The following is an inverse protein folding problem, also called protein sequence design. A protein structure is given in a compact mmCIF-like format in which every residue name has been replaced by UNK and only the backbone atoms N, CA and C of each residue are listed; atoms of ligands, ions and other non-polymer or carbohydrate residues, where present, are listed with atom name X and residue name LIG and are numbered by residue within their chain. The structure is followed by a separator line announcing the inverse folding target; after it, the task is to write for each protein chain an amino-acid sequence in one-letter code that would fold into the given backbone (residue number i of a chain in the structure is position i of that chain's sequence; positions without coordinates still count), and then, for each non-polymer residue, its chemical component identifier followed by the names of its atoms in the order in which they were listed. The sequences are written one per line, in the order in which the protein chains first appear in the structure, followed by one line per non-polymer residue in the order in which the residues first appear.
data_IF_079167456547
#
_entry.id   IF_079167456547
#
_cell.length_a   1.000
_cell.length_b   1.000
_cell.length_c   1.000
_cell.angle_alpha   90.00
_cell.angle_beta   90.00
_cell.angle_gamma   90.00
#
_symmetry.space_group_name_H-M   'P 1'
#
loop_
_entity.id
_entity.type
_entity.pdbx_description
1 polymer ?
#
# COMPACT_ATOMS: atom_id res chain seq x y z
N UNK A 1 -41.47 -4.50 -12.19
CA UNK A 1 -40.60 -3.44 -11.58
C UNK A 1 -40.50 -3.77 -10.24
N UNK A 2 -39.89 -4.87 -9.90
CA UNK A 2 -39.67 -4.63 -7.83
C UNK A 2 -38.38 -3.34 -7.81
N UNK A 3 -39.10 -2.48 -7.18
CA UNK A 3 -38.26 -1.79 -6.10
C UNK A 3 -37.19 -2.13 -5.50
N UNK A 4 -35.75 -2.02 -5.99
CA UNK A 4 -34.74 -2.90 -5.12
C UNK A 4 -35.03 -1.54 -4.03
N UNK A 5 -35.15 -1.85 -3.28
CA UNK A 5 -34.80 -1.29 -1.85
C UNK A 5 -33.26 -0.81 -1.78
N UNK A 6 -33.02 0.30 -2.09
CA UNK A 6 -31.38 0.89 -2.02
C UNK A 6 -30.93 0.46 -0.54
N UNK A 7 -30.03 -0.31 -0.28
CA UNK A 7 -29.65 -0.55 0.94
C UNK A 7 -28.56 0.31 1.22
N UNK A 8 -29.03 0.59 2.23
CA UNK A 8 -28.28 1.89 2.91
C UNK A 8 -27.00 1.59 2.85
N UNK A 9 -26.20 2.42 2.18
CA UNK A 9 -24.91 2.56 2.01
C UNK A 9 -24.01 2.41 3.87
N UNK A 10 -22.66 1.57 4.04
CA UNK A 10 -22.44 1.64 5.69
C UNK A 10 -21.39 2.68 5.80
N UNK A 11 -21.43 3.54 7.20
CA UNK A 11 -20.65 4.39 6.87
C UNK A 11 -19.83 4.72 8.19
N UNK A 12 -18.71 5.01 8.34
CA UNK A 12 -17.71 5.10 9.37
C UNK A 12 -18.72 5.96 10.46
N UNK A 13 -18.08 4.62 11.76
CA UNK A 13 -19.02 4.99 13.28
C UNK A 13 -18.06 6.67 13.56
N UNK A 14 -17.24 6.92 13.01
CA UNK A 14 -16.23 8.08 13.78
C UNK A 14 -15.01 8.81 13.00
N UNK A 15 -15.09 9.73 13.08
CA UNK A 15 -14.04 10.35 12.48
C UNK A 15 -12.10 9.97 12.62
N UNK A 16 -12.53 10.07 13.85
CA UNK A 16 -11.00 8.76 14.23
C UNK A 16 -10.93 7.40 13.13
N UNK A 17 -11.95 6.76 13.77
CA UNK A 17 -12.10 5.34 12.84
C UNK A 17 -11.82 5.27 11.40
N UNK A 18 -12.16 6.68 10.81
CA UNK A 18 -11.96 6.78 9.54
C UNK A 18 -10.18 6.75 8.94
N UNK A 19 -9.82 8.20 9.98
CA UNK A 19 -8.59 8.02 10.17
C UNK A 19 -7.54 7.28 10.06
N UNK A 20 -7.61 6.35 11.15
CA UNK A 20 -7.39 5.04 11.59
C UNK A 20 -6.77 4.04 10.67
N UNK A 21 -8.45 3.59 9.90
CA UNK A 21 -8.61 2.57 8.54
C UNK A 21 -7.74 3.29 7.48
N UNK A 22 -7.80 4.71 6.76
CA UNK A 22 -7.50 5.30 5.93
C UNK A 22 -5.43 5.60 6.23
N UNK A 23 -5.19 5.52 7.35
CA UNK A 23 -3.86 5.75 7.64
C UNK A 23 -3.24 4.30 7.75
N UNK A 24 -4.20 2.97 7.92
CA UNK A 24 -3.77 1.94 8.38
C UNK A 24 -3.60 1.49 6.99
N UNK A 25 -4.84 1.87 5.80
CA UNK A 25 -4.52 1.46 4.37
C UNK A 25 -3.05 1.68 3.78
N UNK A 26 -2.86 2.95 3.82
CA UNK A 26 -1.51 3.79 3.40
C UNK A 26 -0.46 3.18 4.30
N UNK A 27 -0.03 2.90 5.22
CA UNK A 27 1.37 2.56 6.21
C UNK A 27 0.90 0.71 6.00
N UNK A 28 1.77 0.46 5.40
CA UNK A 28 1.78 -1.31 5.27
C UNK A 28 3.25 -1.56 5.12
N UNK A 29 3.54 -2.75 4.57
CA UNK A 29 4.86 -2.82 4.17
C UNK A 29 5.82 -1.99 3.23
N UNK A 30 4.81 -1.46 2.18
CA UNK A 30 5.41 0.06 1.81
C UNK A 30 6.63 1.28 2.63
N UNK A 31 6.41 1.01 4.19
CA UNK A 31 7.05 1.91 5.07
C UNK A 31 7.96 1.36 5.70
N UNK A 32 7.60 -0.20 6.19
CA UNK A 32 8.44 -0.82 7.08
C UNK A 32 10.10 -1.34 6.02
N UNK A 33 9.50 -1.52 4.99
CA UNK A 33 10.47 -2.96 4.25
C UNK A 33 10.43 -2.17 2.65
N UNK A 34 9.70 -1.48 1.83
CA UNK A 34 10.42 -0.87 0.72
C UNK A 34 10.97 0.40 0.96
N UNK A 35 10.17 1.54 1.69
CA UNK A 35 11.08 2.61 2.29
C UNK A 35 12.48 2.87 2.60
N UNK A 36 12.63 1.88 3.58
CA UNK A 36 14.34 1.69 3.73
C UNK A 36 15.24 0.87 3.37
N UNK A 37 14.54 0.21 2.09
CA UNK A 37 15.71 -0.54 1.08
C UNK A 37 15.87 0.87 -0.08
N UNK A 38 14.87 1.78 -0.58
CA UNK A 38 15.00 2.89 -1.45
C UNK A 38 15.78 4.08 -1.11
N UNK A 39 15.43 3.91 0.53
CA UNK A 39 16.33 4.80 1.27
C UNK A 39 17.97 4.61 1.10
N UNK A 40 18.49 4.04 1.44
CA UNK A 40 19.39 2.69 1.55
C UNK A 40 20.17 2.77 0.28
N UNK A 41 19.89 2.43 -0.94
CA UNK A 41 20.27 2.80 -2.37
C UNK A 41 20.09 4.04 -3.24
N UNK A 42 19.61 5.10 -2.18
CA UNK A 42 19.41 6.51 -3.31
C UNK A 42 20.46 7.26 -2.54
N UNK A 43 21.18 7.05 -1.16
CA UNK A 43 21.96 8.05 -0.53
C UNK A 43 21.04 8.84 0.71
N UNK A 44 20.13 8.13 1.18
CA UNK A 44 19.84 8.23 2.61
C UNK A 44 19.32 9.18 2.77
N UNK A 45 19.44 10.58 3.40
CA UNK A 45 18.92 12.00 3.63
C UNK A 45 18.42 12.82 2.96
N UNK A 46 19.52 12.54 1.13
CA UNK A 46 18.76 13.36 0.21
C UNK A 46 17.16 12.81 -0.81
N UNK A 47 17.12 11.02 -0.73
CA UNK A 47 16.41 10.51 -0.90
C UNK A 47 14.75 10.97 -0.32
N UNK A 48 15.32 10.92 0.84
CA UNK A 48 13.94 11.25 2.01
C UNK A 48 13.35 12.92 1.76
N UNK A 49 14.48 13.61 1.52
CA UNK A 49 14.10 14.73 1.13
C UNK A 49 13.03 14.95 -0.06
N UNK A 50 13.47 14.50 -1.31
CA UNK A 50 13.13 14.17 -2.06
C UNK A 50 11.50 13.19 -2.40
N UNK A 51 11.42 12.21 -1.61
CA UNK A 51 10.69 11.68 -1.10
C UNK A 51 9.56 12.51 -0.68
N UNK A 52 9.78 13.31 0.77
CA UNK A 52 8.82 14.06 1.47
C UNK A 52 7.79 15.05 -0.01
N UNK A 53 8.81 16.11 -1.01
CA UNK A 53 8.36 17.02 -1.66
C UNK A 53 7.35 15.84 -2.50
N UNK A 54 7.83 15.04 -3.02
CA UNK A 54 6.70 13.75 -3.89
C UNK A 54 5.64 13.73 -3.07
N UNK A 55 5.67 13.10 -1.56
CA UNK A 55 4.39 12.78 -0.69
C UNK A 55 3.75 13.89 -0.85
N UNK A 56 4.18 14.84 -0.13
CA UNK A 56 3.25 16.45 0.09
C UNK A 56 2.64 16.95 -1.51
N UNK A 57 3.18 17.17 -2.32
CA UNK A 57 2.68 17.66 -3.40
C UNK A 57 2.05 17.27 -4.46
N UNK A 58 2.52 15.01 -4.74
CA UNK A 58 1.64 14.63 -5.75
C UNK A 58 0.97 13.81 -4.78
N UNK A 59 1.14 12.80 -3.66
CA UNK A 59 0.59 11.92 -3.03
C UNK A 59 -0.35 12.49 -2.17
N UNK A 60 -0.19 13.76 -1.71
CA UNK A 60 -1.11 14.54 -1.04
C UNK A 60 -2.75 14.96 -1.81
N UNK A 61 -2.03 15.94 -3.06
CA UNK A 61 -3.14 16.18 -4.14
C UNK A 61 -3.66 14.89 -4.62
N UNK A 62 -3.49 13.90 -4.67
CA UNK A 62 -4.16 12.68 -5.11
C UNK A 62 -5.13 12.01 -4.41
N UNK A 63 -4.93 12.23 -2.95
CA UNK A 63 -5.39 11.67 -2.21
C UNK A 63 -6.43 12.73 -1.65
N UNK A 64 -6.34 13.69 -1.94
CA UNK A 64 -7.60 14.43 -1.56
C UNK A 64 -8.51 14.52 -2.87
N UNK A 65 -7.81 14.13 -4.24
CA UNK A 65 -8.60 13.63 -4.99
C UNK A 65 -9.56 12.36 -4.72
N UNK A 66 -9.17 11.28 -4.94
CA UNK A 66 -9.55 10.27 -4.06
C UNK A 66 -10.96 10.51 -3.39
N UNK A 67 -10.61 11.22 -2.34
CA UNK A 67 -11.60 10.96 -1.37
C UNK A 67 -12.78 11.99 -1.66
N UNK A 68 -12.46 13.20 -2.36
CA UNK A 68 -13.57 14.34 -2.93
C UNK A 68 -14.43 13.28 -3.91
N UNK A 69 -13.55 12.21 -4.81
CA UNK A 69 -14.97 11.53 -5.74
C UNK A 69 -15.47 10.62 -5.14
N UNK A 70 -14.58 9.59 -4.08
CA UNK A 70 -15.40 8.81 -3.37
C UNK A 70 -16.79 9.66 -2.10
N UNK A 71 -16.18 10.33 -1.74
CA UNK A 71 -17.54 10.67 -0.95
C UNK A 71 -18.25 11.66 -1.47
N UNK A 72 -18.01 12.56 -2.81
CA UNK A 72 -19.08 13.00 -3.67
C UNK A 72 -19.95 12.14 -4.30
N UNK A 73 -19.38 10.99 -4.69
CA UNK A 73 -20.28 10.05 -5.35
C UNK A 73 -21.08 9.02 -4.55
N UNK A 74 -20.85 9.03 -3.25
CA UNK A 74 -21.00 7.81 -2.22
C UNK A 74 -21.32 6.16 -2.96
N UNK A 75 -19.81 6.01 -3.91
CA UNK A 75 -19.89 5.05 -4.70
C UNK A 75 -18.46 4.24 -4.52
N UNK A 76 -18.13 3.34 -4.09
CA UNK A 76 -16.45 2.63 -4.83
C UNK A 76 -16.79 3.09 -6.11
N UNK A 77 -15.20 2.89 -6.62
CA UNK A 77 -14.16 3.03 -7.41
C UNK A 77 -14.97 3.24 -9.00
N UNK A 78 -15.43 2.02 -9.43
CA UNK A 78 -15.76 1.99 -10.78
C UNK A 78 -17.44 2.66 -10.96
N UNK A 79 -18.21 2.58 -9.54
CA UNK A 79 -19.48 3.07 -9.75
C UNK A 79 -19.38 4.94 -9.44
N UNK A 80 -17.98 5.61 -8.99
CA UNK A 80 -17.92 6.64 -8.67
C UNK A 80 -17.22 6.90 -10.06
N UNK A 81 -16.65 6.71 -11.26
CA UNK A 81 -16.43 7.19 -12.09
C UNK A 81 -17.60 7.09 -13.51
N UNK A 82 -18.11 5.88 -13.56
CA UNK A 82 -19.10 5.74 -13.86
C UNK A 82 -20.30 7.01 -14.02
N UNK A 83 -20.46 7.33 -12.76
CA UNK A 83 -21.48 8.23 -12.23
C UNK A 83 -21.28 9.77 -13.33
N UNK A 84 -20.37 9.78 -13.49
CA UNK A 84 -19.99 11.45 -14.07
C UNK A 84 -19.65 10.89 -15.53
N UNK A 85 -18.98 9.71 -16.19
CA UNK A 85 -19.22 9.19 -17.32
C UNK A 85 -18.84 7.96 -17.43
N UNK A 86 -19.44 6.77 -18.35
CA UNK A 86 -19.50 5.72 -18.68
C UNK A 86 -18.73 5.52 -19.25
N UNK A 87 -17.76 6.33 -19.70
CA UNK A 87 -16.75 6.19 -20.64
C UNK A 87 -15.07 5.88 -19.73
N UNK A 88 -15.49 6.34 -18.66
CA UNK A 88 -14.40 6.50 -17.58
C UNK A 88 -14.41 5.23 -17.13
N UNK A 89 -15.60 4.31 -16.37
CA UNK A 89 -15.43 3.41 -15.81
C UNK A 89 -14.56 2.12 -15.44
N UNK A 90 -13.71 2.17 -16.52
CA UNK A 90 -12.66 1.18 -16.87
C UNK A 90 -11.68 1.86 -15.89
N UNK A 91 -11.44 3.12 -15.39
CA UNK A 91 -10.45 3.48 -14.44
C UNK A 91 -10.33 2.74 -13.16
N UNK A 92 -11.86 2.54 -13.20
CA UNK A 92 -12.52 2.13 -11.65
C UNK A 92 -12.09 0.61 -11.63
N UNK A 93 -12.75 0.06 -12.57
CA UNK A 93 -12.04 -1.09 -12.96
C UNK A 93 -10.63 -1.76 -12.99
N UNK A 94 -10.03 -0.72 -13.46
CA UNK A 94 -8.57 -1.11 -13.27
C UNK A 94 -7.72 -1.02 -11.67
N UNK A 95 -8.40 0.16 -10.70
CA UNK A 95 -8.45 0.27 -9.52
C UNK A 95 -8.80 -1.69 -8.69
N UNK A 96 -10.13 -1.82 -9.21
CA UNK A 96 -10.18 -2.87 -8.33
C UNK A 96 -9.37 -4.43 -8.88
N UNK A 97 -9.14 -4.19 -9.96
CA UNK A 97 -8.16 -5.35 -10.67
C UNK A 97 -6.86 -4.93 -10.40
N UNK A 98 -6.24 -4.18 -9.89
CA UNK A 98 -4.98 -3.54 -8.99
C UNK A 98 -5.12 -4.54 -7.58
N UNK A 99 -6.33 -3.97 -6.61
CA UNK A 99 -6.20 -4.41 -5.49
C UNK A 99 -6.41 -6.34 -5.71
N UNK A 100 -7.48 -6.46 -6.56
CA UNK A 100 -7.34 -8.27 -6.96
C UNK A 100 -6.07 -8.42 -6.92
N UNK A 101 -5.23 -8.04 -7.43
CA UNK A 101 -3.82 -8.67 -8.37
C UNK A 101 -2.59 -8.25 -7.11
N UNK A 102 -2.76 -6.86 -6.34
CA UNK A 102 -2.23 -6.90 -5.39
C UNK A 102 -2.29 -7.98 -4.40
N UNK A 103 -3.36 -8.32 -3.92
CA UNK A 103 -4.15 -9.70 -2.56
C UNK A 103 -3.67 -10.90 -3.31
N UNK A 104 -3.37 -11.01 -4.73
CA UNK A 104 -2.92 -12.39 -4.83
C UNK A 104 -1.35 -12.94 -4.77
N UNK A 105 -0.92 -12.07 -4.06
CA UNK A 105 0.77 -12.07 -3.59
C UNK A 105 0.82 -11.31 -2.19
N UNK A 106 0.21 -10.74 -1.57
CA UNK A 106 0.59 -9.48 -0.80
C UNK A 106 -0.13 -10.26 0.87
N UNK A 107 -1.13 -11.48 0.74
CA UNK A 107 -1.15 -12.14 1.74
C UNK A 107 0.06 -13.16 1.93
N UNK A 108 0.44 -14.00 0.87
CA UNK A 108 1.90 -14.68 1.05
C UNK A 108 2.74 -14.09 1.68
N UNK A 109 3.14 -12.19 1.87
CA UNK A 109 4.14 -11.90 2.55
C UNK A 109 3.66 -11.39 3.68
N UNK A 110 2.30 -11.26 3.74
CA UNK A 110 1.72 -11.33 5.21
C UNK A 110 1.44 -12.56 6.50
N UNK A 111 1.75 -13.11 5.55
CA UNK A 111 1.98 -14.93 6.27
C UNK A 111 3.52 -15.31 6.71
N UNK A 112 4.63 -14.92 5.96
CA UNK A 112 5.67 -14.74 6.34
C UNK A 112 6.00 -14.02 7.42
N UNK A 113 5.74 -12.67 7.47
CA UNK A 113 5.40 -11.91 8.70
C UNK A 113 4.75 -13.00 10.25
N UNK A 114 3.63 -13.63 10.44
CA UNK A 114 2.72 -13.83 10.88
C UNK A 114 4.15 -15.45 11.61
N UNK A 115 4.51 -16.17 10.36
CA UNK A 115 5.44 -17.02 10.34
C UNK A 115 6.48 -16.91 11.33
N UNK A 116 7.23 -15.40 10.44
CA UNK A 116 8.75 -15.23 11.73
C UNK A 116 8.17 -14.75 12.80
N UNK A 117 7.24 -14.52 13.27
CA UNK A 117 6.35 -13.90 14.56
C UNK A 117 7.42 -15.25 15.77
N UNK A 118 6.48 -16.48 15.02
CA UNK A 118 6.27 -17.30 15.85
C UNK A 118 7.88 -18.09 15.79
N UNK A 119 8.57 -17.92 14.55
CA UNK A 119 9.83 -18.57 14.69
C UNK A 119 10.63 -17.85 15.52
N UNK A 120 10.70 -16.64 15.90
CA UNK A 120 11.05 -15.82 16.60
C UNK A 120 11.33 -16.46 18.01
N UNK A 121 10.37 -17.34 18.54
CA UNK A 121 10.38 -17.46 20.33
C UNK A 121 10.75 -19.18 19.76
N UNK A 122 10.78 -20.08 18.47
CA UNK A 122 11.05 -21.10 18.23
C UNK A 122 12.65 -21.41 18.17
N UNK A 123 13.47 -20.29 18.41
CA UNK A 123 15.02 -20.13 17.65
C UNK A 123 15.14 -19.79 15.94
N UNK A 124 14.24 -18.44 15.90
CA UNK A 124 14.86 -18.13 14.65
C UNK A 124 16.42 -17.60 14.27
N UNK A 125 16.72 -17.23 15.59
CA UNK A 125 18.28 -16.50 16.09
C UNK A 125 19.25 -17.34 16.28
N UNK A 126 19.15 -18.68 16.59
CA UNK A 126 19.30 -19.42 16.88
C UNK A 126 21.06 -19.69 16.34
N UNK A 127 20.86 -19.50 14.59
CA UNK A 127 22.03 -19.82 14.04
C UNK A 127 21.80 -18.72 13.06
N UNK A 128 22.63 -17.36 13.52
CA UNK A 128 22.58 -16.50 12.28
C UNK A 128 23.06 -16.13 11.38
N UNK A 129 23.90 -17.21 11.20
CA UNK A 129 24.95 -17.29 9.60
C UNK A 129 23.89 -17.95 8.74
N UNK A 130 22.30 -18.74 9.22
CA UNK A 130 21.91 -19.50 8.28
C UNK A 130 20.10 -18.93 8.10
N UNK A 131 20.03 -17.80 8.27
CA UNK A 131 18.73 -16.46 8.14
C UNK A 131 18.32 -16.80 6.58
N UNK A 132 19.40 -16.71 5.77
CA UNK A 132 19.15 -16.49 4.05
C UNK A 132 18.84 -17.89 3.97
N UNK A 133 19.31 -18.97 4.01
CA UNK A 133 19.06 -20.35 4.04
C UNK A 133 17.75 -20.34 4.50
N UNK A 134 17.18 -20.68 5.77
CA UNK A 134 16.38 -20.87 6.34
C UNK A 134 15.11 -20.01 6.09
N UNK A 135 15.42 -18.47 5.16
CA UNK A 135 14.60 -17.99 4.73
C UNK A 135 13.64 -18.52 3.26
N UNK A 136 15.21 -19.01 2.55
CA UNK A 136 14.82 -19.34 1.39
C UNK A 136 13.88 -20.87 1.26
N UNK A 137 14.49 -21.72 2.40
CA UNK A 137 13.97 -23.07 2.58
C UNK A 137 12.62 -23.00 3.15
N UNK A 138 11.65 -21.65 3.65
CA UNK A 138 11.14 -21.63 4.25
C UNK A 138 10.11 -20.74 3.00
N UNK A 139 10.68 -19.77 2.36
CA UNK A 139 9.67 -19.94 1.02
C UNK A 139 9.39 -20.58 -0.15
N UNK A 140 10.54 -21.35 -0.17
CA UNK A 140 10.28 -22.47 -1.28
C UNK A 140 9.57 -23.94 -0.67
N UNK A 141 8.94 -23.59 0.29
CA UNK A 141 8.53 -24.90 0.91
C UNK A 141 6.88 -25.13 0.50
N UNK A 142 6.32 -25.93 -0.32
CA UNK A 142 5.61 -26.43 -0.68
C UNK A 142 3.93 -26.54 0.15
N UNK A 143 4.29 -25.97 1.58
CA UNK A 143 3.23 -26.24 2.91
C UNK A 143 3.39 -25.59 3.81
N UNK A 144 4.75 -25.08 4.34
CA UNK A 144 4.40 -24.40 5.66
C UNK A 144 4.28 -22.63 5.00
N UNK A 145 4.64 -22.25 3.97
CA UNK A 145 3.91 -21.03 3.44
C UNK A 145 2.74 -20.61 3.60
N UNK A 146 2.24 -21.40 2.62
CA UNK A 146 0.39 -21.40 2.64
C UNK A 146 -0.16 -21.78 3.53
N UNK A 147 0.23 -22.47 4.71
CA UNK A 147 -0.81 -22.72 6.16
C UNK A 147 -0.26 -21.32 6.78
N UNK A 148 0.70 -20.74 6.96
CA UNK A 148 0.90 -19.03 7.60
C UNK A 148 -0.25 -17.96 6.34
N UNK A 149 -0.43 -18.29 4.75
CA UNK A 149 -1.15 -17.17 4.26
C UNK A 149 -2.51 -17.44 4.50
N UNK A 150 -3.40 -18.63 4.56
CA UNK A 150 -4.24 -18.86 4.71
C UNK A 150 -4.49 -18.38 6.10
N UNK A 151 -3.70 -19.07 7.59
CA UNK A 151 -4.43 -17.84 8.50
C UNK A 151 -4.36 -16.52 8.67
N UNK A 152 -3.20 -15.63 7.93
CA UNK A 152 -3.04 -14.43 7.27
C UNK A 152 -4.17 -13.89 7.08
N UNK A 153 -5.01 -15.07 5.71
CA UNK A 153 -6.00 -14.35 5.28
C UNK A 153 -7.59 -14.50 5.53
N UNK A 154 -7.19 -15.76 6.69
CA UNK A 154 -8.84 -15.72 7.39
C UNK A 154 -8.88 -14.57 8.48
N UNK A 155 -7.74 -13.86 9.11
CA UNK A 155 -7.63 -12.84 9.69
C UNK A 155 -8.33 -11.97 8.85
N UNK A 156 -8.00 -11.34 8.02
CA UNK A 156 -8.05 -10.47 6.63
C UNK A 156 -9.82 -10.44 6.26
N UNK A 157 -10.13 -11.61 6.01
CA UNK A 157 -11.61 -12.29 5.73
C UNK A 157 -12.55 -11.87 6.88
N UNK A 158 -11.86 -12.23 8.45
CA UNK A 158 -13.30 -11.87 9.55
C UNK A 158 -13.19 -10.58 9.78
N UNK A 159 -12.52 -9.43 9.54
CA UNK A 159 -12.36 -8.21 9.25
C UNK A 159 -13.67 -7.72 8.20
N UNK A 160 -12.75 -8.16 7.11
CA UNK A 160 -13.99 -7.75 6.18
C UNK A 160 -15.43 -7.71 6.25
N UNK A 161 -15.40 -9.53 6.57
CA UNK A 161 -17.11 -9.69 6.86
C UNK A 161 -18.04 -8.87 7.57
N UNK A 162 -17.01 -8.59 8.98
CA UNK A 162 -17.59 -7.56 9.90
C UNK A 162 -17.96 -6.09 9.19
N UNK A 163 -18.00 -5.96 8.27
CA UNK A 163 -18.27 -4.38 7.87
C UNK A 163 -17.31 -3.28 8.14
N UNK A 164 -17.72 -2.02 7.42
CA UNK A 164 -16.88 -1.13 7.76
C UNK A 164 -16.81 -0.52 9.04
N UNK A 165 -17.82 -0.49 10.20
CA UNK A 165 -17.50 0.26 11.16
C UNK A 165 -17.36 -0.74 12.05
N UNK A 166 -17.77 -2.09 11.86
CA UNK A 166 -17.71 -3.23 12.58
C UNK A 166 -16.99 -3.79 12.77
N UNK A 167 -15.95 -3.95 11.57
CA UNK A 167 -14.84 -4.86 11.07
C UNK A 167 -13.22 -3.64 10.75
N UNK A 168 -13.55 -3.12 10.05
CA UNK A 168 -12.23 -2.29 8.85
C UNK A 168 -11.81 -1.10 10.34
N UNK A 169 -13.05 -0.27 10.76
CA UNK A 169 -12.64 0.73 11.81
C UNK A 169 -12.27 0.51 13.06
N UNK A 170 -12.90 -0.57 13.11
CA UNK A 170 -12.57 -1.69 14.54
C UNK A 170 -11.37 -1.89 14.31
N UNK A 171 -10.67 -2.44 13.95
CA UNK A 171 -9.09 -2.93 12.99
C UNK A 171 -8.47 -1.81 13.05
N UNK A 172 -9.05 -0.69 12.46
CA UNK A 172 -8.06 0.28 12.46
C UNK A 172 -7.75 0.88 13.72
N UNK A 173 -8.70 1.09 14.81
CA UNK A 173 -8.44 1.94 16.21
C UNK A 173 -7.79 1.20 17.23
N UNK A 174 -7.52 -0.03 16.97
CA UNK A 174 -6.28 -0.77 17.67
C UNK A 174 -5.09 -1.42 17.03
N UNK A 175 -5.62 -1.74 16.12
CA UNK A 175 -3.65 -2.06 15.09
C UNK A 175 -3.17 -0.62 14.87
N UNK A 176 -3.58 0.60 14.17
CA UNK A 176 -2.91 1.80 14.14
C UNK A 176 -2.18 2.15 15.19
N UNK A 177 -3.00 2.60 16.31
CA UNK A 177 -2.12 2.87 17.85
C UNK A 177 -0.67 2.01 18.34
N UNK A 178 -1.74 0.46 18.01
CA UNK A 178 -0.53 -0.66 18.57
C UNK A 178 1.16 -0.70 17.50
N UNK A 179 0.84 -0.24 16.22
CA UNK A 179 1.87 -0.40 15.34
C UNK A 179 2.98 0.72 15.47
N UNK A 180 2.25 2.22 16.15
CA UNK A 180 2.91 3.32 16.46
C UNK A 180 4.02 3.10 17.91
N UNK A 181 3.06 2.37 18.58
CA UNK A 181 3.85 1.90 20.03
C UNK A 181 4.93 1.10 19.81
N UNK A 182 5.08 -0.17 19.12
CA UNK A 182 5.66 -1.47 18.63
C UNK A 182 7.00 -0.45 17.78
N UNK A 183 6.88 0.25 16.90
CA UNK A 183 7.96 0.98 16.11
C UNK A 183 8.87 2.02 17.78
N UNK A 184 8.35 2.88 18.52
CA UNK A 184 8.52 3.60 19.98
C UNK A 184 9.53 2.39 19.91
N UNK A 185 9.31 1.36 20.55
CA UNK A 185 9.97 0.84 21.41
C UNK A 185 11.35 -0.22 20.31
N UNK A 186 10.97 -0.57 19.09
CA UNK A 186 12.07 -0.57 18.39
C UNK A 186 12.97 0.51 18.20
N UNK A 187 12.70 1.70 18.02
CA UNK A 187 13.63 2.99 17.91
C UNK A 187 14.20 2.86 19.25
N UNK A 188 13.73 3.00 20.04
CA UNK A 188 14.48 3.40 21.36
C UNK A 188 15.80 2.31 21.44
N UNK A 189 15.30 0.83 21.14
CA UNK A 189 16.50 -0.21 20.81
C UNK A 189 17.71 0.27 20.14
N UNK A 190 16.95 0.71 18.71
CA UNK A 190 17.61 1.24 17.79
C UNK A 190 18.96 1.99 18.13
N UNK A 191 18.12 3.26 18.54
CA UNK A 191 19.14 4.61 18.79
C UNK A 191 20.25 4.19 20.01
N UNK A 192 19.84 3.33 20.86
CA UNK A 192 20.68 3.28 21.98
C UNK A 192 21.99 1.97 21.69
N UNK A 193 21.81 1.22 20.42
CA UNK A 193 23.20 0.78 20.47
C UNK A 193 24.40 1.45 19.93
N UNK A 194 25.50 1.26 20.52
CA UNK A 194 27.16 1.49 20.29
C UNK A 194 26.92 1.98 18.35
N UNK A 195 27.45 2.86 17.97
CA UNK A 195 27.86 3.04 16.65
C UNK A 195 26.42 3.53 15.81
N UNK A 196 25.22 3.65 16.32
CA UNK A 196 23.89 4.06 15.79
C UNK A 196 23.69 5.26 15.57
N UNK A 197 24.61 6.52 16.24
CA UNK A 197 24.64 7.63 15.20
C UNK A 197 25.25 7.85 14.03
N UNK A 198 26.24 7.06 13.00
CA UNK A 198 26.02 6.89 11.49
C UNK A 198 25.06 6.77 11.12
N UNK A 199 23.74 5.80 11.32
CA UNK A 199 22.94 5.51 11.00
C UNK A 199 21.80 6.70 11.04
N UNK A 200 21.91 7.63 11.76
CA UNK A 200 20.96 8.75 12.15
C UNK A 200 21.77 9.98 11.11
N UNK A 201 22.87 9.58 10.64
CA UNK A 201 23.56 10.94 10.12
C UNK A 201 23.47 10.30 9.02
N UNK A 202 23.72 8.88 8.11
CA UNK A 202 22.56 8.36 7.02
C UNK A 202 21.31 8.95 6.33
N UNK A 203 20.75 9.16 7.42
CA UNK A 203 19.29 9.16 7.46
C UNK A 203 18.84 11.03 7.47
N UNK A 204 19.57 11.63 7.69
CA UNK A 204 18.94 13.25 8.32
C UNK A 204 20.08 13.72 7.88
N UNK A 205 21.16 13.73 7.22
CA UNK A 205 22.32 14.83 6.30
C UNK A 205 22.30 14.01 4.90
N UNK A 206 21.48 14.83 4.04
CA UNK A 206 21.32 14.81 2.75
C UNK A 206 22.63 14.64 2.05
N UNK A 207 23.37 13.92 1.33
CA UNK A 207 24.00 13.56 0.42
C UNK A 207 24.23 13.71 -1.01
N UNK A 208 23.48 14.91 -1.48
CA UNK A 208 23.64 15.45 -3.21
C UNK A 208 24.54 15.05 -4.26
N UNK A 209 25.29 14.42 -4.05
CA UNK A 209 26.13 13.94 -4.73
C UNK A 209 25.68 11.93 -5.57
N UNK A 210 24.59 11.78 -4.73
CA UNK A 210 24.25 10.24 -4.87
C UNK A 210 22.91 10.42 -5.58
N UNK A 211 22.38 12.04 -5.75
CA UNK A 211 20.95 12.34 -6.56
C UNK A 211 21.18 12.10 -7.83
N UNK A 212 20.14 11.61 -8.84
CA UNK A 212 20.17 11.27 -10.25
C UNK A 212 18.91 11.45 -10.59
N UNK A 213 18.55 11.22 -11.99
CA UNK A 213 16.87 10.83 -12.20
C UNK A 213 16.47 9.84 -11.40
N UNK A 214 16.94 8.90 -11.63
CA UNK A 214 16.30 7.37 -11.04
C UNK A 214 15.86 7.77 -9.60
N UNK A 215 16.77 8.53 -9.26
CA UNK A 215 16.40 8.94 -7.53
C UNK A 215 15.26 9.66 -6.95
N UNK A 216 14.86 10.51 -8.51
CA UNK A 216 14.07 11.07 -8.29
C UNK A 216 12.12 10.41 -8.67
N UNK A 217 12.59 9.41 -9.58
CA UNK A 217 12.20 8.85 -10.31
C UNK A 217 11.57 7.53 -8.90
N UNK A 218 12.20 7.20 -8.20
CA UNK A 218 12.19 6.36 -6.98
C UNK A 218 11.10 6.79 -5.79
N UNK A 219 11.64 7.87 -5.93
CA UNK A 219 11.06 8.82 -4.59
C UNK A 219 9.52 9.47 -5.04
N UNK A 220 9.28 9.45 -6.19
CA UNK A 220 7.98 9.14 -6.70
C UNK A 220 7.17 8.10 -6.93
N UNK A 221 7.64 6.96 -7.51
CA UNK A 221 6.95 5.71 -7.40
C UNK A 221 6.82 5.19 -5.74
N UNK A 222 7.78 5.58 -5.19
CA UNK A 222 7.11 5.03 -3.84
C UNK A 222 6.02 6.00 -3.13
N UNK A 223 6.28 7.38 -3.44
CA UNK A 223 4.78 8.18 -3.10
C UNK A 223 3.78 7.47 -2.66
N UNK A 224 3.29 7.26 -3.95
CA UNK A 224 2.43 6.15 -4.95
C UNK A 224 2.04 4.99 -3.90
N UNK A 225 2.79 4.29 -3.82
CA UNK A 225 2.76 3.07 -3.31
C UNK A 225 2.86 3.03 -1.58
N UNK A 226 3.36 4.43 -0.95
CA UNK A 226 3.00 3.84 0.29
C UNK A 226 1.80 4.89 0.65
N UNK A 227 0.75 5.47 -0.02
CA UNK A 227 -0.27 6.23 0.39
C UNK A 227 -1.26 5.54 -0.21
N UNK A 228 -1.38 4.15 -0.73
CA UNK A 228 -1.87 3.29 -1.49
C UNK A 228 -2.96 3.74 -2.73
N UNK A 229 -2.21 5.08 -3.65
CA UNK A 229 -3.13 5.58 -4.44
C UNK A 229 -3.25 4.81 -6.01
N UNK A 230 -4.13 5.05 -6.50
CA UNK A 230 -4.47 4.52 -7.97
C UNK A 230 -5.13 2.94 -7.89
N UNK A 231 -5.47 2.86 -7.05
CA UNK A 231 -6.01 1.66 -6.88
C UNK A 231 -7.07 1.70 -5.91
N UNK A 232 -7.74 3.12 -6.38
CA UNK A 232 -9.38 3.15 -5.92
C UNK A 232 -9.31 2.72 -4.02
N UNK A 233 -8.52 2.19 -3.47
CA UNK A 233 -8.83 2.29 -2.23
C UNK A 233 -9.57 3.50 -1.23
N UNK A 234 -8.72 4.63 -1.37
CA UNK A 234 -8.97 5.97 -0.88
C UNK A 234 -10.53 6.53 -1.64
N UNK A 235 -10.96 5.78 -2.69
CA UNK A 235 -11.97 6.33 -3.42
C UNK A 235 -13.02 5.27 -2.86
N UNK A 236 -13.33 4.19 -2.07
CA UNK A 236 -14.13 3.33 -1.45
C UNK A 236 -13.87 3.94 -0.26
N UNK A 237 -12.76 3.98 0.40
CA UNK A 237 -12.94 4.87 1.83
C UNK A 237 -13.58 6.23 2.29
N UNK A 238 -13.68 6.85 1.25
CA UNK A 238 -13.82 8.02 0.80
C UNK A 238 -15.38 8.13 1.06
N UNK A 239 -16.07 6.71 0.11
CA UNK A 239 -17.23 7.08 -0.19
C UNK A 239 -18.27 6.61 0.71
N UNK A 240 -17.82 6.04 2.03
CA UNK A 240 -18.23 5.79 3.50
C UNK A 240 -18.43 7.12 4.37
N UNK A 241 -17.59 8.16 4.03
CA UNK A 241 -17.53 9.34 4.57
C UNK A 241 -19.01 10.28 4.83
N UNK A 242 -18.79 11.43 5.82
CA UNK A 242 -19.98 11.67 6.01
C UNK A 242 -19.49 13.20 5.72
N UNK A 243 -20.61 13.65 4.93
CA UNK A 243 -20.77 15.24 4.33
C UNK A 243 -20.11 16.31 4.86
N UNK A 244 -20.41 16.07 6.10
CA UNK A 244 -19.28 17.52 7.26
C UNK A 244 -17.71 16.99 7.51
N UNK A 245 -17.58 16.05 6.91
CA UNK A 245 -16.03 15.68 7.36
C UNK A 245 -15.15 16.93 6.41
N UNK A 246 -13.76 17.01 7.07
CA UNK A 246 -13.07 17.90 6.38
C UNK A 246 -12.32 17.24 5.60
N UNK A 247 -12.07 17.15 4.54
CA UNK A 247 -11.34 16.24 3.46
C UNK A 247 -10.22 17.11 2.78
N UNK A 248 -9.61 18.14 2.91
CA UNK A 248 -7.93 18.32 2.99
C UNK A 248 -7.72 17.89 4.27
N UNK A 249 -7.79 18.41 5.29
CA UNK A 249 -7.43 18.13 6.78
C UNK A 249 -7.51 16.81 7.03
N UNK A 250 -8.30 16.01 6.36
CA UNK A 250 -8.47 14.70 6.57
C UNK A 250 -6.84 13.66 5.87
N UNK A 251 -7.18 14.43 4.39
CA UNK A 251 -5.78 13.97 3.60
C UNK A 251 -4.68 14.22 4.38
N UNK A 252 -4.36 15.18 4.65
CA UNK A 252 -3.15 15.97 4.95
C UNK A 252 -2.80 15.10 6.36
N UNK A 253 -3.97 14.72 7.61
CA UNK A 253 -3.68 13.69 8.26
C UNK A 253 -3.25 12.51 8.16
N UNK A 254 -3.67 11.52 6.67
CA UNK A 254 -3.13 10.54 6.50
C UNK A 254 -2.32 10.38 6.10
N UNK A 255 -1.47 11.35 5.03
CA UNK A 255 -0.65 11.59 4.52
C UNK A 255 0.70 11.64 5.71
N UNK A 256 0.19 12.73 6.38
CA UNK A 256 1.53 12.91 7.75
C UNK A 256 1.92 11.44 8.39
N UNK A 257 0.81 10.54 8.84
CA UNK A 257 0.99 9.47 9.11
C UNK A 257 1.42 8.70 8.83
N UNK A 258 1.62 8.35 6.98
CA UNK A 258 2.55 7.41 6.56
C UNK A 258 3.26 8.07 6.64
N UNK A 259 3.90 9.39 5.86
CA UNK A 259 5.36 9.64 5.83
C UNK A 259 5.77 9.48 7.46
N UNK A 260 5.45 9.73 8.73
CA UNK A 260 5.45 9.54 9.90
C UNK A 260 6.01 8.20 10.28
N UNK A 261 5.44 7.28 9.84
CA UNK A 261 5.81 5.93 10.00
C UNK A 261 7.12 5.24 8.53
N UNK A 262 6.94 5.85 7.89
CA UNK A 262 8.28 5.32 6.84
C UNK A 262 9.59 6.02 7.64
N UNK A 263 9.58 7.56 8.09
CA UNK A 263 10.59 8.11 8.86
C UNK A 263 10.69 7.19 10.09
N UNK A 264 9.82 7.28 10.92
CA UNK A 264 10.52 5.86 12.13
C UNK A 264 10.60 4.67 11.96
N UNK A 265 10.29 4.15 10.89
CA UNK A 265 10.73 2.56 10.05
C UNK A 265 12.28 3.08 9.39
N UNK A 266 12.70 3.84 9.33
CA UNK A 266 13.92 4.32 8.48
C UNK A 266 14.75 4.69 10.32
N UNK A 267 14.32 5.57 11.21
CA UNK A 267 15.01 5.19 12.69
C UNK A 267 14.94 3.87 13.18
N UNK A 268 13.92 3.01 13.06
CA UNK A 268 13.83 1.38 13.30
C UNK A 268 15.17 0.99 12.97
N UNK A 269 15.72 1.33 11.41
CA UNK A 269 16.35 0.24 10.80
C UNK A 269 17.79 0.58 10.59
N UNK A 270 18.00 1.88 10.20
CA UNK A 270 19.34 2.44 9.53
C UNK A 270 20.33 2.69 11.29
N UNK A 271 20.05 3.05 12.42
CA UNK A 271 20.89 3.04 13.30
C UNK A 271 20.91 1.98 13.85
N UNK A 272 20.47 0.35 13.59
CA UNK A 272 21.09 -0.82 14.30
C UNK A 272 21.89 -1.76 12.66
N UNK A 273 21.22 -1.18 11.51
CA UNK A 273 22.06 -1.42 10.66
C UNK A 273 24.01 -0.96 10.17
N UNK A 274 24.08 0.24 10.97
CA UNK A 274 25.33 0.79 11.17
C UNK A 274 26.49 0.39 12.23
N UNK A 275 24.98 0.45 13.14
CA UNK A 275 25.83 -0.16 14.71
C UNK A 275 26.40 -1.50 14.74
N UNK A 276 26.10 -2.32 13.74
CA UNK A 276 26.52 -3.99 13.35
C UNK A 276 27.23 -3.89 12.10
N UNK A 277 27.78 -2.75 11.81
CA UNK A 277 28.57 -2.76 10.25
C UNK A 277 27.74 -3.49 9.21
N UNK A 278 26.67 -3.18 8.89
CA UNK A 278 26.01 -3.68 7.73
C UNK A 278 25.63 -2.65 6.58
N UNK A 279 25.98 -3.59 5.86
CA UNK A 279 25.61 -2.24 4.81
C UNK A 279 23.90 -2.19 4.07
N UNK A 280 23.95 -0.78 4.18
CA UNK A 280 21.81 -0.57 3.92
C UNK A 280 21.73 -1.05 2.53
N UNK A 281 22.04 -1.46 1.59
CA UNK A 281 21.60 -2.09 0.34
C UNK A 281 21.67 -3.69 0.03
N UNK A 282 20.95 -4.19 0.91
CA UNK A 282 20.24 -5.41 0.84
C UNK A 282 19.04 -5.45 0.07
N UNK A 283 18.91 -6.23 -0.72
CA UNK A 283 17.42 -6.33 -1.67
C UNK A 283 16.63 -6.73 -0.68
N UNK A 284 15.03 -7.09 -1.44
CA UNK A 284 13.88 -7.74 -1.33
C UNK A 284 14.14 -8.37 -0.03
N UNK A 285 14.85 -9.59 0.09
CA UNK A 285 14.99 -10.40 1.33
C UNK A 285 15.62 -9.83 2.88
N UNK A 286 15.81 -8.34 2.76
CA UNK A 286 16.00 -7.36 3.77
C UNK A 286 15.25 -7.37 4.93
N UNK A 287 13.91 -7.75 5.01
CA UNK A 287 13.46 -7.49 6.18
C UNK A 287 12.72 -9.24 6.93
N UNK A 288 13.31 -9.86 6.14
CA UNK A 288 13.20 -11.36 6.55
C UNK A 288 14.67 -12.56 6.88
N UNK A 289 15.88 -11.25 6.50
CA UNK A 289 16.99 -11.80 6.72
C UNK A 289 17.89 -10.89 7.21
N UNK A 290 18.14 -9.66 7.16
CA UNK A 290 19.29 -8.66 7.81
C UNK A 290 18.38 -7.77 9.00
N UNK A 291 17.16 -7.84 8.91
CA UNK A 291 16.40 -7.24 10.44
C UNK A 291 16.94 -8.52 11.11
N UNK A 292 16.54 -10.08 11.46
CA UNK A 292 16.57 -10.68 12.26
C UNK A 292 18.24 -10.94 12.30
N UNK A 293 19.22 -10.66 11.20
CA UNK A 293 20.52 -10.75 12.06
C UNK A 293 21.10 -9.56 12.65
N UNK A 294 20.01 -8.52 12.56
CA UNK A 294 20.41 -7.42 13.02
C UNK A 294 20.06 -7.71 15.19
N UNK A 295 18.59 -8.46 15.06
CA UNK A 295 18.39 -8.87 16.40
C UNK A 295 19.21 -10.19 16.86
N UNK A 296 20.04 -10.90 16.05
CA UNK A 296 20.78 -12.01 16.83
C UNK A 296 21.79 -11.17 17.36
N UNK A 297 22.65 -10.15 17.14
CA UNK A 297 23.43 -9.38 18.06
C UNK A 297 23.20 -8.86 18.64
N UNK A 298 21.99 -8.72 19.39
CA UNK A 298 21.30 -8.37 20.83
C UNK A 298 21.37 -9.75 21.92
N UNK A 299 21.88 -10.76 21.51
CA UNK A 299 21.84 -11.92 22.42
C UNK A 299 20.61 -12.29 22.76
N UNK A 300 20.34 -12.70 23.88
CA UNK A 300 19.15 -12.94 24.11
C UNK A 300 17.67 -12.34 24.30
N UNK A 301 18.05 -10.58 24.13
CA UNK A 301 17.02 -9.73 24.43
C UNK A 301 16.27 -9.68 22.51
N UNK A 302 17.23 -9.82 21.87
CA UNK A 302 17.01 -10.62 20.60
C UNK A 302 15.90 -11.19 20.10
N UNK A 303 15.31 -11.71 20.53
CA UNK A 303 14.06 -12.68 20.58
C UNK A 303 13.18 -12.00 20.72
N UNK A 304 12.88 -10.98 21.83
CA UNK A 304 12.00 -9.70 21.84
C UNK A 304 11.73 -9.35 20.84
N UNK A 305 12.86 -8.54 20.89
CA UNK A 305 12.59 -7.28 19.29
C UNK A 305 11.87 -7.80 17.88
N UNK A 306 12.81 -9.04 17.96
CA UNK A 306 12.98 -9.46 16.86
C UNK A 306 10.94 -10.06 16.96
N UNK A 307 10.04 -10.37 17.74
CA UNK A 307 8.81 -10.92 17.98
C UNK A 307 7.92 -9.19 17.70
N UNK A 308 8.77 -8.22 18.29
CA UNK A 308 7.60 -7.24 18.43
C UNK A 308 7.85 -6.57 17.16
N UNK A 309 8.88 -6.45 15.93
CA UNK A 309 9.16 -6.33 15.28
C UNK A 309 8.59 -6.96 13.71
N UNK A 310 8.23 -8.11 13.65
CA UNK A 310 7.40 -9.12 13.33
C UNK A 310 5.96 -9.01 13.41
N UNK A 311 5.47 -8.41 14.85
CA UNK A 311 4.56 -8.45 14.84
C UNK A 311 3.83 -6.83 14.54
N UNK A 312 4.66 -6.13 14.30
CA UNK A 312 4.24 -4.74 13.71
C UNK A 312 4.25 -5.01 12.35
N UNK A 313 5.48 -5.78 11.65
CA UNK A 313 4.59 -6.16 10.27
C UNK A 313 3.66 -6.89 9.91
N UNK A 314 3.39 -7.93 10.75
CA UNK A 314 1.79 -8.48 10.67
C UNK A 314 0.44 -7.49 10.66
N UNK A 315 0.90 -6.16 11.36
CA UNK A 315 -0.33 -5.41 12.19
C UNK A 315 -0.46 -4.67 10.58
N UNK A 316 0.80 -3.98 10.30
CA UNK A 316 0.58 -3.15 8.71
C UNK A 316 0.56 -4.16 7.86
N UNK A 317 0.65 -5.11 7.39
CA UNK A 317 0.46 -6.13 6.81
C UNK A 317 -1.08 -6.20 6.31
N UNK A 318 -1.70 -6.34 7.39
CA UNK A 318 -2.88 -6.47 7.89
C UNK A 318 -3.81 -5.54 7.53
N UNK A 319 -3.70 -4.20 8.02
CA UNK A 319 -4.69 -3.04 7.95
C UNK A 319 -4.27 -2.62 6.88
N UNK A 320 -3.14 -2.97 5.33
CA UNK A 320 -3.20 -2.59 4.30
C UNK A 320 -4.35 -3.36 3.11
N UNK A 321 -4.07 -4.73 3.45
CA UNK A 321 -4.91 -6.09 2.84
C UNK A 321 -6.28 -6.26 3.14
N UNK A 322 -6.59 -5.49 4.29
CA UNK A 322 -8.07 -5.40 4.94
C UNK A 322 -8.70 -4.22 3.82
N UNK A 323 -7.93 -2.82 3.28
CA UNK A 323 -8.45 -2.20 2.39
C UNK A 323 -8.72 -2.43 0.72
N UNK A 324 -7.31 -3.43 0.61
CA UNK A 324 -7.51 -4.00 -0.57
C UNK A 324 -8.38 -5.03 -1.01
N UNK A 325 -9.07 -5.61 -0.01
CA UNK A 325 -9.97 -6.48 -0.06
C UNK A 325 -11.17 -6.12 -0.27
N UNK A 326 -11.67 -4.59 0.69
CA UNK A 326 -12.74 -3.83 0.52
C UNK A 326 -12.80 -3.00 -0.78
N UNK A 327 -11.71 -2.99 -1.70
CA UNK A 327 -12.24 -2.42 -2.95
C UNK A 327 -12.66 -3.49 -3.82
N UNK A 328 -12.48 -4.64 -3.54
CA UNK A 328 -12.76 -5.78 -4.49
C UNK A 328 -14.37 -6.25 -4.31
N UNK A 329 -14.60 -6.06 -2.86
CA UNK A 329 -15.85 -6.12 -1.94
C UNK A 329 -16.71 -4.89 -2.68
N UNK A 330 -16.23 -4.27 -2.24
CA UNK A 330 -17.31 -2.64 -2.43
C UNK A 330 -18.18 -2.99 -3.69
N UNK A 331 -16.55 -3.06 -4.51
CA UNK A 331 -17.41 -3.86 -6.21
C UNK A 331 -18.19 -4.19 -6.79
N UNK A 332 -18.33 -5.57 -5.92
CA UNK A 332 -19.29 -6.73 -5.55
C UNK A 332 -20.06 -6.12 -5.48
N UNK A 333 -20.40 -5.37 -4.22
CA UNK A 333 -21.74 -4.87 -3.89
C UNK A 333 -22.20 -3.65 -4.21
N UNK A 334 -21.59 -2.76 -5.24
CA UNK A 334 -22.16 -1.33 -5.52
C UNK A 334 -22.20 -1.73 -7.06
N UNK A 335 -21.77 -2.94 -7.69
CA UNK A 335 -21.75 -2.62 -9.44
C UNK A 335 -23.03 -4.44 -9.36
N UNK A 336 -22.60 -5.61 -8.85
CA UNK A 336 -23.59 -6.84 -8.89
C UNK A 336 -24.43 -7.02 -7.81
N UNK A 337 -24.46 -6.34 -6.79
CA UNK A 337 -25.78 -6.10 -6.09
C UNK A 337 -25.82 -6.70 -4.94
N UNK A 338 -24.26 -7.88 -4.46
CA UNK A 338 -23.79 -8.59 -3.87
C UNK A 338 -24.18 -8.35 -2.51
N UNK A 339 -24.74 -8.86 -1.67
CA UNK A 339 -24.58 -9.15 -0.06
C UNK A 339 -23.28 -9.10 0.22
N UNK A 340 -22.68 -8.37 1.51
CA UNK A 340 -21.40 -7.86 2.27
C UNK A 340 -20.24 -9.68 2.37
N UNK A 341 -21.05 -10.44 3.25
CA UNK A 341 -20.34 -11.72 3.34
C UNK A 341 -20.33 -12.51 2.50
N UNK A 342 -21.45 -12.87 1.29
CA UNK A 342 -21.26 -13.33 0.30
C UNK A 342 -20.09 -13.00 -0.87
N UNK A 343 -19.80 -11.55 -0.92
CA UNK A 343 -18.52 -10.73 -1.79
C UNK A 343 -17.39 -11.31 -0.97
N UNK A 344 -17.30 -10.94 0.11
CA UNK A 344 -16.29 -11.04 1.06
C UNK A 344 -15.86 -12.56 0.48
N UNK A 345 -16.37 -13.47 0.83
CA UNK A 345 -16.21 -15.01 0.51
C UNK A 345 -15.94 -15.32 -0.70
N UNK A 346 -16.82 -15.00 -1.79
CA UNK A 346 -16.12 -15.18 -3.37
C UNK A 346 -14.80 -14.56 -3.36
N UNK A 347 -14.89 -13.36 -3.43
CA UNK A 347 -13.48 -12.62 -3.55
C UNK A 347 -12.40 -13.55 -2.96
N UNK A 348 -12.33 -13.98 -1.57
CA UNK A 348 -11.32 -14.68 -0.53
C UNK A 348 -11.39 -15.79 -1.13
N UNK A 349 -12.01 -16.27 -1.39
CA UNK A 349 -12.12 -17.42 -2.39
C UNK A 349 -10.64 -17.62 -3.46
N UNK A 350 -11.18 -16.81 -4.59
CA UNK A 350 -10.20 -16.25 -6.19
C UNK A 350 -8.90 -16.33 -4.87
N UNK A 351 -9.00 -15.46 -4.03
CA UNK A 351 -7.33 -14.61 -3.42
C UNK A 351 -6.90 -15.95 -2.65
N UNK A 352 -7.18 -16.82 -2.43
CA UNK A 352 -6.51 -17.96 -1.99
C UNK A 352 -6.08 -18.78 -2.64
N UNK A 353 -7.14 -19.07 -4.20
CA UNK A 353 -5.89 -19.75 -5.21
C UNK A 353 -4.94 -19.04 -5.84
N UNK A 354 -5.05 -17.90 -5.90
CA UNK A 354 -4.28 -17.00 -6.39
C UNK A 354 -2.65 -16.85 -5.91
N UNK A 355 -2.89 -16.80 -4.20
CA UNK A 355 -2.03 -17.10 -3.17
C UNK A 355 -1.17 -18.49 -3.20
N UNK A 356 -1.98 -19.47 -3.74
CA UNK A 356 -1.50 -20.20 -3.33
C UNK A 356 -0.57 -20.72 -4.42
N UNK A 357 -0.85 -20.09 -5.72
CA UNK A 357 -0.39 -20.20 -7.28
C UNK A 357 1.16 -19.22 -6.72
N UNK A 358 0.93 -18.13 -6.70
CA UNK A 358 1.81 -17.40 -6.04
C UNK A 358 2.86 -17.75 -5.04
N UNK A 359 2.67 -18.10 -4.02
CA UNK A 359 3.49 -19.06 -3.28
C UNK A 359 4.40 -20.15 -3.81
N UNK A 360 3.42 -20.92 -4.46
CA UNK A 360 4.21 -22.20 -4.79
C UNK A 360 4.86 -21.81 -6.40
N UNK A 361 4.96 -20.51 -6.82
CA UNK A 361 5.86 -20.18 -8.10
C UNK A 361 7.27 -19.54 -7.25
N UNK A 362 7.53 -19.60 -6.49
CA UNK A 362 8.40 -19.10 -5.32
C UNK A 362 9.36 -20.81 -5.39
N UNK A 363 8.97 -22.03 -4.99
CA UNK A 363 9.70 -22.91 -4.90
C UNK A 363 9.26 -23.79 -5.92
N UNK A 364 8.10 -24.90 -5.31
CA UNK A 364 8.04 -26.30 -6.47
C UNK A 364 7.62 -25.88 -7.58
N UNK A 365 7.13 -24.89 -7.99
CA UNK A 365 6.37 -24.09 -9.14
C UNK A 365 7.20 -23.19 -9.64
N UNK A 366 8.48 -23.13 -9.37
CA UNK A 366 9.43 -22.05 -10.03
C UNK A 366 9.78 -21.93 -11.49
N UNK A 367 10.15 -23.14 -12.15
CA UNK A 367 9.80 -23.43 -13.50
C UNK A 367 8.79 -23.04 -13.93
N UNK A 368 7.66 -23.02 -13.70
CA UNK A 368 6.35 -22.30 -14.12
C UNK A 368 6.28 -20.89 -14.44
N UNK A 369 6.08 -20.09 -15.84
CA UNK A 369 6.38 -18.84 -15.73
C UNK A 369 5.22 -18.38 -16.90
N UNK A 370 4.55 -17.06 -16.60
CA UNK A 370 3.68 -16.65 -17.13
C UNK A 370 4.44 -15.24 -17.93
N UNK A 371 4.95 -14.92 -19.16
CA UNK A 371 5.54 -13.99 -19.60
C UNK A 371 7.21 -13.88 -19.43
N UNK A 372 7.38 -14.92 -18.85
CA UNK A 372 8.96 -15.10 -18.39
C UNK A 372 9.06 -14.38 -17.03
N UNK A 373 7.64 -14.63 -16.29
CA UNK A 373 8.41 -14.11 -14.96
C UNK A 373 7.23 -15.64 -14.08
N UNK A 374 7.72 -15.82 -12.89
CA UNK A 374 6.76 -16.74 -11.77
C UNK A 374 5.54 -15.69 -11.50
N UNK A 375 4.78 -16.45 -10.64
CA UNK A 375 3.38 -16.41 -10.23
C UNK A 375 3.06 -14.92 -9.53
N UNK A 376 3.76 -15.15 -8.33
CA UNK A 376 4.43 -14.12 -7.41
C UNK A 376 4.47 -12.85 -8.01
N UNK A 377 6.12 -12.78 -8.91
CA UNK A 377 6.23 -11.70 -9.59
C UNK A 377 5.66 -11.01 -10.61
N UNK A 378 4.47 -12.13 -11.59
CA UNK A 378 3.82 -11.37 -12.52
C UNK A 378 2.29 -10.45 -11.72
N UNK A 379 2.29 -11.14 -10.67
CA UNK A 379 1.03 -9.79 -9.91
C UNK A 379 1.59 -8.45 -9.13
N UNK A 380 3.23 -8.42 -8.31
CA UNK A 380 3.86 -7.43 -8.10
C UNK A 380 4.47 -6.60 -9.10
N UNK A 381 4.83 -6.90 -10.05
CA UNK A 381 5.40 -5.90 -11.08
C UNK A 381 4.27 -5.27 -11.86
N UNK A 382 3.00 -6.06 -12.08
CA UNK A 382 2.34 -5.37 -13.29
C UNK A 382 1.83 -4.51 -12.19
N UNK A 383 1.46 -4.67 -11.21
CA UNK A 383 1.05 -3.59 -10.18
C UNK A 383 1.33 -2.56 -9.67
N UNK A 384 3.11 -2.76 -9.48
CA UNK A 384 3.86 -1.70 -8.96
C UNK A 384 4.38 -0.96 -10.27
N UNK A 385 4.80 -1.55 -11.31
CA UNK A 385 4.76 -0.43 -12.22
C UNK A 385 3.97 -0.14 -13.27
N UNK A 386 2.96 -0.46 -13.66
CA UNK A 386 2.00 -0.14 -14.69
C UNK A 386 0.44 0.40 -14.00
N UNK A 387 -0.20 -0.72 -13.14
CA UNK A 387 -1.44 -0.16 -13.29
C UNK A 387 -1.40 0.85 -11.77
N UNK A 388 -0.70 0.96 -11.06
CA UNK A 388 -0.83 2.08 -9.96
C UNK A 388 -0.54 3.57 -10.40
N UNK A 389 0.56 3.57 -10.97
CA UNK A 389 0.72 4.80 -11.72
C UNK A 389 0.20 5.14 -12.90
N UNK A 390 -0.39 4.53 -13.72
CA UNK A 390 -1.47 4.50 -14.98
C UNK A 390 -2.99 4.71 -14.04
N UNK A 391 -3.38 4.30 -12.81
CA UNK A 391 -4.52 4.31 -12.07
C UNK A 391 -4.69 5.94 -11.45
N UNK A 392 -3.27 6.38 -11.03
CA UNK A 392 -3.52 7.70 -10.76
C UNK A 392 -3.50 8.65 -11.09
N UNK A 393 -2.27 8.43 -12.92
CA UNK A 393 -2.98 9.43 -13.33
C UNK A 393 -4.16 9.50 -14.29
N UNK A 394 -4.82 8.45 -14.53
CA UNK A 394 -6.03 8.51 -15.11
C UNK A 394 -6.93 9.18 -14.07
N UNK A 395 -6.70 8.88 -12.93
CA UNK A 395 -7.13 9.64 -11.44
C UNK A 395 -7.40 11.49 -11.79
N UNK A 396 -6.26 11.65 -11.95
CA UNK A 396 -5.74 13.44 -12.36
C UNK A 396 -5.85 13.88 -13.13
N UNK A 397 -6.02 12.97 -14.48
CA UNK A 397 -7.03 13.46 -15.52
C UNK A 397 -8.35 13.25 -15.57
N UNK A 398 -8.98 12.66 -14.87
CA UNK A 398 -10.50 12.72 -14.69
C UNK A 398 -10.87 13.63 -13.45
N UNK A 399 -9.95 14.21 -12.45
CA UNK A 399 -10.49 15.27 -11.73
C UNK A 399 -10.34 16.46 -12.41
N UNK A 400 -9.33 16.60 -13.19
CA UNK A 400 -8.20 17.98 -14.19
C UNK A 400 -9.68 18.30 -15.01
N UNK A 401 -10.15 17.50 -15.82
CA UNK A 401 -10.64 17.45 -16.98
C UNK A 401 -12.04 17.26 -17.70
N UNK A 402 -12.76 16.30 -16.55
CA UNK A 402 -13.98 15.53 -16.32
C UNK A 402 -14.81 15.82 -15.56
N UNK A 403 -14.57 16.09 -14.10
CA UNK A 403 -15.21 16.76 -13.22
C UNK A 403 -15.57 18.36 -13.41
N UNK A 404 -16.35 18.80 -13.29
CA UNK A 404 -16.62 19.97 -12.84
C UNK A 404 -15.82 20.83 -11.82
N UNK A 405 -15.04 22.21 -11.64
CA UNK A 405 -13.94 22.63 -11.36
C UNK A 405 -15.30 22.79 -10.25
N UNK A 406 -16.19 23.61 -9.83
CA UNK A 406 -17.53 24.27 -9.28
C UNK A 406 -17.70 23.04 -8.14
N UNK A 407 -17.65 21.53 -8.70
CA UNK A 407 -18.68 20.16 -7.80
C UNK A 407 -17.02 19.96 -7.31
N UNK A 408 -15.85 20.24 -7.64
CA UNK A 408 -14.96 19.93 -6.55
C UNK A 408 -14.53 21.20 -5.49
N UNK A 409 -14.52 22.13 -5.88
CA UNK A 409 -14.74 23.42 -4.72
C UNK A 409 -15.71 22.89 -3.49
N UNK A 410 -16.89 23.07 -4.04
CA UNK A 410 -18.01 22.59 -3.20
C UNK A 410 -17.79 21.28 -2.53
N UNK A 411 -17.67 20.28 -2.81
CA UNK A 411 -17.16 18.73 -2.20
C UNK A 411 -15.96 18.95 -1.53
N UNK A 412 -14.85 19.89 -1.86
CA UNK A 412 -13.64 20.01 -0.99
C UNK A 412 -13.85 21.34 0.08
N UNK A 413 -14.56 23.14 -0.03
CA UNK A 413 -15.36 23.18 1.47
C UNK A 413 -16.29 23.04 1.92
N UNK A 414 -16.88 21.98 1.84
CA UNK A 414 -18.14 21.72 2.43
C UNK A 414 -19.44 22.81 1.79
N UNK A 415 -19.78 23.24 0.60
CA UNK A 415 -20.52 24.44 0.37
C UNK A 415 -19.66 25.61 0.95
N UNK A 416 -18.72 25.95 1.51
CA UNK A 416 -18.00 26.75 1.99
C UNK A 416 -17.86 26.96 3.25
N UNK A 417 -18.34 25.90 4.12
CA UNK A 417 -18.16 25.83 5.26
C UNK A 417 -16.47 25.75 6.11
N UNK A 418 -15.63 25.09 5.06
CA UNK A 418 -14.36 24.86 5.12
C UNK A 418 -13.59 25.91 4.48
N UNK A 419 -12.56 26.21 4.90
CA UNK A 419 -11.84 27.39 3.80
C UNK A 419 -10.70 26.06 3.58
N UNK A 420 -10.65 26.49 1.83
CA UNK A 420 -9.27 25.79 1.47
C UNK A 420 -8.96 26.90 0.64
N UNK A 421 -8.13 27.64 1.07
CA UNK A 421 -7.24 29.02 0.13
C UNK A 421 -6.45 28.21 -0.89
N UNK A 422 -5.74 27.14 -0.30
CA UNK A 422 -5.03 26.70 -1.83
C UNK A 422 -5.70 26.03 -3.24
N UNK A 423 -7.09 25.81 -2.78
CA UNK A 423 -7.69 25.28 -3.92
C UNK A 423 -7.34 25.53 -5.40
N UNK A 424 -6.93 26.49 -5.94
CA UNK A 424 -6.71 27.29 -7.21
C UNK A 424 -5.43 26.43 -7.42
N UNK A 425 -4.16 25.95 -6.45
CA UNK A 425 -3.54 25.91 -6.38
C UNK A 425 -2.91 24.26 -6.90
N UNK A 426 -3.95 24.02 -6.00
CA UNK A 426 -4.49 22.48 -5.92
C UNK A 426 -4.87 21.65 -6.94
N UNK A 427 -6.06 22.47 -8.00
CA UNK A 427 -6.55 22.08 -8.78
C UNK A 427 -5.64 21.96 -10.04
N UNK A 428 -4.73 23.21 -9.97
CA UNK A 428 -4.31 23.42 -11.52
C UNK A 428 -3.00 22.32 -10.95
N UNK A 429 -1.90 21.96 -9.92
CA UNK A 429 -1.35 21.05 -9.90
C UNK A 429 -1.94 19.93 -10.38
N UNK A 430 -2.97 19.48 -9.69
CA UNK A 430 -3.53 18.21 -10.03
C UNK A 430 -4.14 17.88 -11.79
N UNK A 431 -4.72 18.66 -12.49
CA UNK A 431 -4.69 19.56 -13.51
C UNK A 431 -3.74 19.05 -14.71
N UNK A 432 -2.75 19.57 -14.85
CA UNK A 432 -1.82 20.13 -15.28
C UNK A 432 -0.57 19.19 -15.01
N UNK A 433 0.35 19.35 -13.87
CA UNK A 433 1.45 19.00 -13.37
C UNK A 433 1.43 17.50 -13.03
N UNK A 434 0.61 16.73 -12.03
CA UNK A 434 0.39 15.89 -11.69
C UNK A 434 0.38 14.58 -12.57
N UNK A 435 -0.26 14.81 -13.75
CA UNK A 435 -0.89 13.38 -14.61
C UNK A 435 0.28 13.48 -15.33
N UNK A 436 1.37 14.34 -15.40
CA UNK A 436 2.91 14.57 -15.86
C UNK A 436 3.68 13.96 -15.52
N UNK A 437 3.65 14.10 -14.29
CA UNK A 437 4.72 13.68 -13.37
C UNK A 437 4.93 12.49 -13.16
N UNK A 438 3.78 11.80 -13.33
CA UNK A 438 3.51 10.46 -12.97
C UNK A 438 2.95 9.65 -14.42
N UNK A 439 3.10 10.64 -15.40
CA UNK A 439 3.35 9.46 -16.79
C UNK A 439 5.01 9.24 -16.96
N UNK A 440 5.46 10.34 -16.39
CA UNK A 440 6.98 10.63 -16.92
C UNK A 440 7.71 8.85 -15.97
N UNK A 441 6.72 8.31 -14.65
CA UNK A 441 7.03 7.55 -14.00
C UNK A 441 6.89 6.36 -14.38
N UNK A 442 5.45 6.21 -14.75
CA UNK A 442 4.90 5.28 -15.77
C UNK A 442 5.78 4.64 -16.84
N UNK A 443 6.33 5.25 -17.69
CA UNK A 443 7.00 5.39 -18.47
C UNK A 443 8.83 4.73 -18.15
N UNK A 444 8.97 5.82 -17.43
CA UNK A 444 10.25 4.86 -16.81
C UNK A 444 10.28 3.60 -16.24
N UNK A 445 9.17 3.29 -15.36
CA UNK A 445 9.05 1.69 -14.69
C UNK A 445 8.83 1.06 -15.84
N UNK A 446 7.60 1.31 -16.49
CA UNK A 446 7.89 0.58 -17.98
C UNK A 446 9.42 0.25 -18.93
N UNK A 447 9.70 1.08 -18.99
CA UNK A 447 10.98 1.22 -20.15
C UNK A 447 12.06 0.58 -18.92
N UNK A 448 12.70 0.63 -17.63
CA UNK A 448 13.20 0.24 -16.70
C UNK A 448 12.87 -1.60 -16.97
N UNK A 449 12.61 -2.37 -17.05
CA UNK A 449 12.21 -3.90 -16.77
C UNK A 449 12.50 -4.57 -18.08
N UNK A 450 13.49 -5.52 -17.73
CA UNK A 450 13.88 -6.50 -18.78
C UNK A 450 12.52 -7.17 -19.69
N UNK A 451 11.73 -7.40 -18.33
CA UNK A 451 10.63 -8.28 -19.48
C UNK A 451 9.43 -6.92 -20.13
N UNK A 452 9.50 -7.32 -21.35
CA UNK A 452 9.22 -6.50 -22.07
C UNK A 452 7.39 -6.52 -22.39
N UNK A 453 7.50 -8.13 -22.30
CA UNK A 453 6.31 -9.03 -22.43
C UNK A 453 5.46 -8.67 -21.91
N UNK A 454 5.61 -8.98 -20.51
CA UNK A 454 5.25 -8.18 -19.50
C UNK A 454 4.22 -7.12 -19.21
N UNK A 455 4.69 -5.91 -19.50
CA UNK A 455 4.68 -4.67 -19.35
C UNK A 455 3.90 -4.15 -20.99
N UNK A 456 3.93 -4.72 -21.63
CA UNK A 456 2.66 -5.16 -22.95
C UNK A 456 1.57 -5.49 -22.77
N UNK A 457 1.39 -6.37 -22.34
CA UNK A 457 0.58 -7.32 -21.51
C UNK A 457 -0.03 -6.01 -20.65
N UNK A 458 0.10 -6.01 -19.66
CA UNK A 458 -0.38 -4.78 -18.42
C UNK A 458 -0.83 -3.33 -19.45
N UNK A 459 -0.48 -3.08 -20.59
CA UNK A 459 -1.28 -2.03 -21.41
C UNK A 459 -2.00 -2.36 -21.98
N UNK A 460 -1.97 -3.76 -22.66
CA UNK A 460 -3.45 -4.12 -23.15
C UNK A 460 -4.22 -4.33 -22.44
N UNK A 461 -4.50 -5.00 -21.24
CA UNK A 461 -5.59 -5.41 -20.26
C UNK A 461 -6.01 -3.93 -20.29
N UNK A 462 -5.09 -2.57 -19.87
CA UNK A 462 -5.66 -1.22 -19.62
C UNK A 462 -6.56 -0.85 -21.24
N UNK A 463 -6.26 -0.92 -22.19
CA UNK A 463 -6.59 -0.72 -23.39
C UNK A 463 -7.76 -1.65 -23.66
N UNK A 464 -7.93 -2.76 -22.91
CA UNK A 464 -9.15 -4.15 -23.54
C UNK A 464 -9.84 -3.56 -22.42
N UNK A 465 -9.79 -2.60 -21.02
CA UNK A 465 -10.95 -1.90 -20.27
C UNK A 465 -11.27 -0.87 -20.65
N UNK A 466 -10.48 -0.20 -21.40
CA UNK A 466 -10.90 1.10 -22.03
C UNK A 466 -11.87 0.89 -22.71
N UNK A 467 -11.59 0.04 -24.14
CA UNK A 467 -12.77 -0.78 -24.98
C UNK A 467 -13.95 -0.88 -24.39
N UNK A 468 -13.57 -1.86 -23.25
CA UNK A 468 -14.94 -2.34 -22.58
C UNK A 468 -15.68 -1.21 -21.71
N UNK A 469 -15.35 0.35 -21.22
CA UNK A 469 -15.38 0.82 -20.30
C UNK A 469 -17.21 1.04 -20.74
N UNK A 470 -17.85 1.52 -21.52
CA UNK A 470 -19.19 1.62 -21.75
C UNK A 470 -20.00 0.25 -21.34
N UNK A 471 -19.52 -0.81 -21.39
CA UNK A 471 -20.48 -2.00 -20.70
C UNK A 471 -19.94 -2.64 -18.89
N UNK A 472 -18.60 -1.74 -18.45
CA UNK A 472 -18.59 -1.72 -17.14
C UNK A 472 -19.44 -1.39 -16.50
#
# INVERSE_FOLDING_TARGET
MQQVEKKQRENWGSRFGFLMAAAGSAVGLGNIWRFPYLTGMNGGGAFIVIYLICVFVVGLSIMTAEFAVGRRTGLAAVGAYKSYSNRWSFAGALGVLSGFFIMGFYPVVGGWALAYAFKSVTGLLANPGALGDAFGAFITSPVEPLVWTLIFLALNVVIVAKGVAGGIEKAGKVLMPTLFVLLIFIIFRSVSLPGSGAGLTFLFKPDWSQVNGSTVLAALGQAFFSLSLGMGCMITYGSYLNKKENLPSNALLVTSMDTAVAILAGIAIFPALFAFGMEPAAGPGLVFVVVPSIFAEMGGAGVLFSVLFFALLVVAALTSSVSLLEVVVAYLIDQKNMERKPAVYASSGIMVVTCILSSLSLGVMSGFTILGVGVFDFFDILTDKIFLAIGGMLLAIFVGWVIKKEDLKDELTNGGTVKFALFEAWYNLTKYVIPVAIAIVAISGITAIAQKSLMIFGLLVIVVLALFSKKL
#
